data_IF_437349042755
#
_entry.id   IF_437349042755
#
_cell.length_a   1.000
_cell.length_b   1.000
_cell.length_c   1.000
_cell.angle_alpha   90.00
_cell.angle_beta   90.00
_cell.angle_gamma   90.00
#
_symmetry.space_group_name_H-M   'P 1'
#
loop_
_entity.id
_entity.type
_entity.pdbx_description
1 polymer ?
#
# COMPACT_ATOMS: atom_id res chain seq x y z
N UNK A 1 -23.14 -10.79 -27.67
CA UNK A 1 -22.31 -9.58 -27.65
C UNK A 1 -22.43 -9.18 -26.17
N UNK A 2 -22.46 -10.37 -25.76
CA UNK A 2 -21.98 -10.61 -23.99
C UNK A 2 -21.34 -11.28 -23.15
N UNK A 3 -20.37 -11.65 -23.90
CA UNK A 3 -19.16 -12.54 -23.11
C UNK A 3 -18.08 -11.40 -22.99
N UNK A 4 -18.16 -10.39 -23.74
CA UNK A 4 -16.24 -9.60 -23.41
C UNK A 4 -16.60 -8.75 -22.32
N UNK A 5 -17.90 -8.82 -21.61
CA UNK A 5 -17.85 -7.72 -20.39
C UNK A 5 -16.58 -7.86 -18.94
N UNK A 6 -16.89 -9.51 -19.34
CA UNK A 6 -16.07 -10.50 -17.96
C UNK A 6 -14.79 -10.36 -17.39
N UNK A 7 -13.90 -9.55 -18.54
CA UNK A 7 -12.37 -9.96 -18.40
C UNK A 7 -12.16 -8.58 -17.52
N UNK A 8 -11.84 -7.65 -18.22
CA UNK A 8 -11.29 -6.18 -17.91
C UNK A 8 -11.42 -5.28 -16.93
N UNK A 9 -12.80 -5.96 -15.74
CA UNK A 9 -13.58 -4.59 -14.77
C UNK A 9 -12.66 -5.36 -12.99
N UNK A 10 -11.92 -5.06 -12.93
CA UNK A 10 -11.43 -5.42 -11.69
C UNK A 10 -12.55 -5.51 -10.86
N UNK A 11 -13.66 -5.10 -10.59
CA UNK A 11 -15.26 -5.00 -10.00
C UNK A 11 -15.82 -6.45 -10.49
N UNK A 12 -16.14 -6.37 -11.72
CA UNK A 12 -16.85 -7.59 -12.30
C UNK A 12 -16.16 -8.94 -11.72
N UNK A 13 -14.59 -8.74 -11.27
CA UNK A 13 -13.71 -10.08 -10.91
C UNK A 13 -13.95 -10.30 -9.55
N UNK A 14 -14.55 -9.02 -8.83
CA UNK A 14 -15.03 -8.58 -7.14
C UNK A 14 -16.01 -9.07 -6.97
N UNK A 15 -17.42 -9.10 -7.82
CA UNK A 15 -18.65 -8.95 -8.19
C UNK A 15 -19.23 -10.52 -8.25
N UNK A 16 -18.82 -11.27 -9.52
CA UNK A 16 -19.02 -12.24 -10.16
C UNK A 16 -18.77 -13.00 -9.59
N UNK A 17 -17.67 -12.95 -8.06
CA UNK A 17 -17.03 -14.44 -7.60
C UNK A 17 -16.99 -13.46 -6.14
N UNK A 18 -18.05 -13.43 -5.55
CA UNK A 18 -18.35 -13.84 -4.01
C UNK A 18 -18.31 -15.44 -3.40
N UNK A 19 -18.80 -16.42 -4.49
CA UNK A 19 -18.85 -17.33 -4.57
C UNK A 19 -17.68 -18.13 -5.38
N UNK A 20 -16.61 -17.53 -5.71
CA UNK A 20 -15.81 -18.32 -6.52
C UNK A 20 -14.58 -18.77 -6.48
N UNK A 21 -14.24 -19.81 -7.11
CA UNK A 21 -12.63 -20.27 -6.37
C UNK A 21 -11.33 -19.25 -6.46
N UNK A 22 -11.86 -18.63 -7.22
CA UNK A 22 -10.66 -17.43 -7.52
C UNK A 22 -10.57 -16.43 -6.42
N UNK A 23 -11.90 -15.62 -5.88
CA UNK A 23 -12.21 -14.91 -4.57
C UNK A 23 -11.66 -15.85 -2.93
N UNK A 24 -11.93 -16.86 -2.99
CA UNK A 24 -11.57 -17.98 -1.86
C UNK A 24 -10.14 -17.85 -2.30
N UNK A 25 -9.27 -17.92 -3.21
CA UNK A 25 -8.08 -18.17 -3.25
C UNK A 25 -7.39 -16.57 -3.05
N UNK A 26 -7.41 -15.61 -3.59
CA UNK A 26 -7.53 -13.80 -3.28
C UNK A 26 -7.18 -13.93 -1.71
N UNK A 27 -8.23 -14.37 -0.76
CA UNK A 27 -8.29 -14.23 0.46
C UNK A 27 -7.66 -14.94 0.66
N UNK A 28 -7.22 -16.04 0.75
CA UNK A 28 -6.62 -17.16 0.91
C UNK A 28 -4.94 -16.90 1.05
N UNK A 29 -4.56 -15.81 -0.11
CA UNK A 29 -2.79 -15.35 -0.08
C UNK A 29 -3.30 -14.02 0.81
N UNK A 30 -4.49 -13.22 0.65
CA UNK A 30 -4.15 -12.08 1.36
C UNK A 30 -4.24 -12.50 2.80
N UNK A 31 -4.50 -12.71 3.76
CA UNK A 31 -4.79 -13.25 4.92
C UNK A 31 -3.18 -13.81 5.70
N UNK A 32 -2.38 -14.51 4.85
CA UNK A 32 -0.97 -14.81 5.75
C UNK A 32 0.05 -13.44 5.74
N UNK A 33 -0.47 -12.60 4.41
CA UNK A 33 0.05 -11.34 3.91
C UNK A 33 -0.57 -10.04 5.36
N UNK A 34 -1.59 -9.97 6.09
CA UNK A 34 -2.17 -9.19 6.87
C UNK A 34 -1.32 -9.76 8.11
N UNK A 35 -1.32 -11.33 8.64
CA UNK A 35 -0.81 -11.57 9.43
C UNK A 35 0.77 -11.91 10.10
N UNK A 36 1.53 -11.18 9.08
CA UNK A 36 2.99 -10.93 8.91
C UNK A 36 3.41 -9.91 9.89
N UNK A 37 4.51 -10.06 10.44
CA UNK A 37 4.33 -8.17 11.34
C UNK A 37 5.09 -8.23 10.46
N UNK A 38 4.68 -6.31 10.01
CA UNK A 38 5.44 -5.22 9.42
C UNK A 38 6.64 -5.39 9.22
N UNK A 39 7.90 -5.26 10.40
CA UNK A 39 9.29 -5.28 10.04
C UNK A 39 9.34 -6.50 9.80
N UNK A 40 8.97 -8.09 9.30
CA UNK A 40 9.39 -8.73 9.23
C UNK A 40 9.27 -9.04 7.53
N UNK A 41 8.00 -8.72 7.31
CA UNK A 41 8.14 -8.26 5.47
C UNK A 41 8.87 -7.00 5.14
N UNK A 42 9.04 -6.06 6.07
CA UNK A 42 10.25 -5.34 5.35
C UNK A 42 11.70 -5.62 5.35
N UNK A 43 11.99 -6.66 6.24
CA UNK A 43 13.56 -6.88 6.03
C UNK A 43 13.51 -8.21 4.81
N UNK A 44 12.16 -8.73 4.81
CA UNK A 44 11.90 -9.72 3.48
C UNK A 44 11.94 -9.20 2.44
N UNK A 45 11.63 -7.61 2.24
CA UNK A 45 11.31 -7.16 1.02
C UNK A 45 12.40 -6.00 0.79
N UNK A 46 13.34 -6.01 1.74
CA UNK A 46 14.82 -5.35 1.23
C UNK A 46 15.50 -6.31 1.10
N UNK A 47 15.69 -7.59 1.30
CA UNK A 47 16.46 -8.48 0.76
C UNK A 47 15.88 -8.67 -0.70
N UNK A 48 14.92 -8.79 -0.91
CA UNK A 48 14.26 -8.83 -2.13
C UNK A 48 14.84 -7.65 -3.03
N UNK A 49 14.58 -6.50 -2.72
CA UNK A 49 14.75 -5.50 -3.71
C UNK A 49 16.20 -4.54 -3.38
N UNK A 50 17.43 -5.57 -2.66
CA UNK A 50 18.50 -4.89 -2.73
C UNK A 50 18.93 -5.08 -3.80
N UNK A 51 20.01 -4.38 -4.28
CA UNK A 51 21.20 -4.53 -5.53
C UNK A 51 21.46 -5.72 -5.73
N UNK A 52 22.24 -6.31 -5.01
CA UNK A 52 22.41 -8.18 -4.40
C UNK A 52 21.40 -9.27 -4.04
N UNK A 53 20.41 -8.31 -4.07
CA UNK A 53 18.71 -9.26 -3.69
C UNK A 53 18.47 -10.18 -4.97
N UNK A 54 17.45 -11.34 -4.38
CA UNK A 54 17.07 -11.94 -4.53
C UNK A 54 16.19 -11.68 -6.47
N UNK A 55 15.83 -10.83 -6.44
CA UNK A 55 15.04 -10.31 -7.43
C UNK A 55 16.20 -10.31 -8.83
N UNK A 56 17.36 -9.29 -8.54
CA UNK A 56 18.00 -9.20 -9.48
C UNK A 56 19.04 -10.34 -10.19
N UNK A 57 19.19 -10.86 -8.82
CA UNK A 57 20.07 -12.64 -9.13
C UNK A 57 19.64 -13.40 -9.76
N UNK A 58 18.05 -13.32 -9.71
CA UNK A 58 17.29 -14.47 -10.35
C UNK A 58 17.72 -14.14 -12.04
N UNK A 59 17.54 -12.76 -11.94
CA UNK A 59 17.69 -12.18 -13.69
C UNK A 59 19.11 -12.22 -14.62
N UNK A 60 19.92 -11.88 -13.30
CA UNK A 60 21.15 -11.13 -13.94
C UNK A 60 22.17 -12.93 -13.73
N UNK A 61 23.18 -13.07 -14.55
CA UNK A 61 23.25 -11.82 -15.96
C UNK A 61 22.13 -12.28 -17.00
N UNK A 62 21.71 -13.30 -17.10
CA UNK A 62 20.95 -13.47 -18.70
C UNK A 62 19.83 -12.85 -18.99
N UNK A 63 19.28 -11.74 -18.50
CA UNK A 63 18.59 -10.86 -18.87
C UNK A 63 19.00 -9.49 -18.92
N UNK A 64 20.00 -9.47 -17.60
CA UNK A 64 20.56 -8.04 -17.44
C UNK A 64 21.90 -7.87 -18.08
N UNK A 65 22.64 -8.60 -18.23
CA UNK A 65 23.95 -8.47 -18.54
C UNK A 65 25.16 -8.41 -17.60
N UNK A 66 24.28 -7.65 -16.17
CA UNK A 66 25.07 -7.56 -15.02
C UNK A 66 25.70 -8.63 -14.57
N UNK A 67 26.97 -8.52 -14.40
CA UNK A 67 28.07 -10.07 -13.58
C UNK A 67 27.94 -9.55 -12.12
N UNK A 68 28.30 -8.14 -12.00
CA UNK A 68 28.19 -7.37 -10.22
C UNK A 68 27.42 -6.71 -10.09
N UNK A 69 26.56 -7.05 -8.72
CA UNK A 69 25.61 -5.92 -8.55
C UNK A 69 25.72 -4.37 -8.51
N UNK A 70 24.66 -3.82 -9.32
CA UNK A 70 25.14 -2.56 -9.85
C UNK A 70 25.25 -1.59 -8.06
N UNK A 71 25.96 -0.54 -8.46
CA UNK A 71 25.61 0.62 -7.38
C UNK A 71 24.52 1.55 -7.16
N UNK A 72 22.84 0.98 -7.22
CA UNK A 72 22.01 1.27 -7.11
C UNK A 72 21.42 1.77 -5.73
N UNK A 73 21.19 2.76 -5.42
CA UNK A 73 20.51 2.47 -3.76
C UNK A 73 18.91 2.59 -4.00
N UNK A 74 18.52 0.85 -3.74
CA UNK A 74 17.12 0.79 -4.13
C UNK A 74 16.55 0.62 -2.49
N UNK A 75 17.53 0.89 -1.43
CA UNK A 75 16.87 0.41 0.26
C UNK A 75 17.84 1.81 0.33
N UNK A 76 17.01 2.46 0.95
CA UNK A 76 17.38 3.81 2.03
C UNK A 76 17.73 4.94 0.36
N UNK A 77 16.85 4.70 -0.64
CA UNK A 77 17.16 5.66 -1.34
C UNK A 77 16.75 7.05 -1.27
N UNK A 78 17.00 8.28 -1.85
CA UNK A 78 17.12 9.41 -1.41
C UNK A 78 15.63 9.77 -1.32
N UNK A 79 14.77 9.36 -2.08
CA UNK A 79 13.59 9.24 -2.66
C UNK A 79 12.59 9.13 -1.83
N UNK A 80 12.73 7.88 -0.82
CA UNK A 80 12.08 6.84 -0.28
C UNK A 80 11.02 5.86 -1.21
N UNK A 81 11.52 6.06 -2.26
CA UNK A 81 10.48 4.85 -3.08
C UNK A 81 10.37 3.39 -2.48
N UNK A 82 11.37 3.32 -2.45
CA UNK A 82 11.37 1.73 -1.60
C UNK A 82 10.74 1.31 -0.36
N UNK A 83 10.66 2.57 0.55
CA UNK A 83 9.74 2.57 1.88
C UNK A 83 8.41 2.74 1.32
N UNK A 84 7.87 3.93 0.24
CA UNK A 84 6.67 3.83 -0.59
C UNK A 84 5.79 2.45 -1.16
N UNK A 85 7.40 2.01 -2.06
CA UNK A 85 6.90 0.45 -2.38
C UNK A 85 6.28 -0.25 -1.63
N UNK A 86 7.08 -0.14 -0.38
CA UNK A 86 6.69 -1.72 1.08
C UNK A 86 5.44 -1.44 1.41
N UNK A 87 5.07 0.03 2.06
CA UNK A 87 3.95 0.47 2.11
C UNK A 87 2.88 0.20 1.27
N UNK A 88 2.85 0.40 0.43
CA UNK A 88 1.74 -0.10 -1.22
C UNK A 88 1.77 -1.44 -0.79
N UNK A 89 3.09 -1.99 -1.09
CA UNK A 89 2.47 -3.81 -1.21
C UNK A 89 2.21 -4.34 0.48
N UNK A 90 2.54 -3.78 1.52
CA UNK A 90 2.30 -4.17 2.69
C UNK A 90 0.49 -3.70 3.12
N UNK A 91 0.23 -2.70 2.45
CA UNK A 91 -1.33 -2.51 3.20
C UNK A 91 -2.47 -2.11 2.05
N UNK A 92 -1.87 -2.55 0.79
CA UNK A 92 -2.74 -3.30 -0.06
C UNK A 92 -4.12 -4.39 0.23
N UNK A 93 -3.13 -5.26 0.51
CA UNK A 93 -3.77 -6.62 0.93
C UNK A 93 -5.24 -6.16 1.72
N UNK A 94 -4.52 -5.23 3.32
CA UNK A 94 -5.77 -4.31 4.06
C UNK A 94 -6.89 -3.80 3.69
N UNK A 95 -6.26 -2.57 2.20
CA UNK A 95 -7.74 -1.28 1.82
C UNK A 95 -8.08 -2.76 0.88
N UNK A 96 -7.62 -3.90 0.40
CA UNK A 96 -8.88 -4.72 -1.20
C UNK A 96 -9.63 -5.39 0.62
N UNK A 97 -8.90 -5.70 1.62
CA UNK A 97 -10.30 -6.91 2.22
C UNK A 97 -11.35 -5.56 2.92
N UNK A 98 -10.58 -4.46 3.13
CA UNK A 98 -12.01 -3.61 3.94
C UNK A 98 -12.70 -3.30 2.60
N UNK A 99 -12.12 -2.75 1.36
CA UNK A 99 -13.55 -3.21 0.05
C UNK A 99 -14.14 -4.27 -0.06
N UNK A 100 -13.67 -5.53 -0.12
CA UNK A 100 -14.53 -6.60 -0.18
C UNK A 100 -15.44 -6.56 1.05
N UNK A 101 -15.02 -6.25 2.44
CA UNK A 101 -16.20 -5.95 3.37
C UNK A 101 -17.25 -4.63 3.51
N UNK A 102 -16.81 -3.79 2.97
CA UNK A 102 -17.54 -2.51 2.21
C UNK A 102 -18.90 -3.01 1.21
N UNK A 103 -18.63 -4.06 0.58
CA UNK A 103 -19.78 -4.35 -0.77
C UNK A 103 -20.38 -5.38 -0.22
N UNK A 104 -21.58 -4.35 -0.47
CA UNK A 104 -23.12 -5.26 -0.29
C UNK A 104 -23.20 -6.03 -1.85
N UNK A 105 -23.44 -7.03 -2.22
CA UNK A 105 -23.26 -7.85 -3.68
C UNK A 105 -24.38 -7.14 -4.46
N UNK A 106 -25.88 -7.40 -3.66
CA UNK A 106 -26.78 -6.95 -4.23
C UNK A 106 -26.71 -4.85 -4.83
N UNK A 107 -25.99 -4.19 -4.13
CA UNK A 107 -26.36 -2.39 -4.52
C UNK A 107 -25.18 -3.03 -5.60
N UNK A 108 -24.21 -3.43 -5.62
CA UNK A 108 -22.47 -3.30 -6.86
C UNK A 108 -23.82 -3.93 -7.86
N UNK A 109 -24.30 -4.79 -7.97
CA UNK A 109 -24.73 -5.42 -9.14
C UNK A 109 -26.03 -4.48 -9.86
N UNK A 110 -26.60 -4.09 -8.81
CA UNK A 110 -27.66 -3.05 -9.48
C UNK A 110 -27.13 -2.00 -9.95
N UNK A 111 -25.88 -1.22 -9.46
CA UNK A 111 -25.06 -0.34 -9.83
C UNK A 111 -24.05 -0.37 -11.28
N UNK A 112 -23.91 -1.80 -11.10
CA UNK A 112 -23.18 -2.13 -12.86
C UNK A 112 -24.68 -2.39 -14.00
N UNK A 113 -26.06 -2.98 -13.76
CA UNK A 113 -27.21 -3.16 -14.24
C UNK A 113 -27.53 -1.57 -14.86
N UNK A 114 -27.71 -0.48 -13.52
CA UNK A 114 -27.45 0.68 -14.22
C UNK A 114 -26.71 1.25 -15.36
N UNK A 115 -25.30 1.06 -14.96
CA UNK A 115 -24.19 1.44 -15.29
C UNK A 115 -24.39 0.84 -16.79
N UNK A 116 -24.29 -0.14 -17.16
CA UNK A 116 -24.73 -0.81 -18.25
C UNK A 116 -25.72 -0.36 -19.27
N UNK A 117 -27.15 0.04 -18.75
CA UNK A 117 -28.58 0.55 -19.41
C UNK A 117 -28.53 1.73 -19.39
N UNK A 118 -27.65 2.29 -19.25
CA UNK A 118 -26.86 3.92 -19.79
C UNK A 118 -25.80 3.76 -20.35
N UNK A 119 -25.49 2.89 -20.62
CA UNK A 119 -24.55 2.77 -21.91
C UNK A 119 -23.09 3.27 -21.49
N UNK A 120 -22.68 2.96 -20.46
CA UNK A 120 -21.58 3.59 -19.82
C UNK A 120 -20.41 2.22 -19.92
N UNK A 121 -19.37 2.11 -20.37
CA UNK A 121 -18.06 1.26 -20.03
C UNK A 121 -17.89 0.84 -18.44
N UNK A 122 -17.00 -0.26 -18.82
CA UNK A 122 -16.45 -0.35 -17.63
C UNK A 122 -15.87 0.20 -16.68
N UNK A 123 -15.04 0.61 -17.15
CA UNK A 123 -14.19 2.02 -16.51
C UNK A 123 -14.72 3.07 -16.22
N UNK A 124 -16.02 3.99 -17.07
CA UNK A 124 -17.21 4.39 -16.90
C UNK A 124 -18.05 3.83 -15.38
N UNK A 125 -18.38 3.15 -15.60
CA UNK A 125 -19.07 2.51 -14.03
C UNK A 125 -18.34 2.37 -13.03
N UNK A 126 -17.07 2.17 -13.18
CA UNK A 126 -16.02 2.26 -11.86
C UNK A 126 -16.00 3.23 -11.51
N UNK A 127 -15.41 4.35 -11.82
CA UNK A 127 -15.19 5.62 -12.05
C UNK A 127 -16.24 6.80 -11.16
N UNK A 128 -17.78 6.61 -11.92
CA UNK A 128 -18.86 7.25 -12.03
C UNK A 128 -19.87 6.77 -10.84
N UNK A 129 -19.80 5.52 -10.64
CA UNK A 129 -20.55 4.69 -10.29
C UNK A 129 -20.23 4.14 -8.28
N UNK A 130 -19.37 2.99 -8.80
CA UNK A 130 -18.96 2.06 -7.52
C UNK A 130 -17.90 2.70 -6.70
N UNK A 131 -17.09 3.14 -7.12
CA UNK A 131 -15.78 4.23 -6.47
C UNK A 131 -16.57 4.75 -5.39
N UNK A 132 -17.30 6.09 -5.86
CA UNK A 132 -17.87 6.73 -5.44
C UNK A 132 -19.12 6.60 -4.27
N UNK A 133 -19.62 5.22 -4.31
CA UNK A 133 -20.46 4.24 -3.27
C UNK A 133 -19.50 3.52 -2.90
N UNK A 134 -18.37 2.94 -2.87
CA UNK A 134 -17.59 2.48 -1.78
C UNK A 134 -16.63 3.65 -1.17
N UNK A 135 -16.53 4.85 -1.31
CA UNK A 135 -15.62 5.74 -0.68
C UNK A 135 -16.26 5.80 0.78
N UNK A 136 -17.44 6.41 1.06
CA UNK A 136 -17.95 6.70 2.40
C UNK A 136 -16.93 5.15 3.27
N UNK A 137 -17.13 4.17 2.72
CA UNK A 137 -16.40 3.08 3.69
C UNK A 137 -14.86 2.97 3.77
N UNK A 138 -14.46 3.39 2.86
CA UNK A 138 -13.19 3.50 2.17
C UNK A 138 -12.16 4.23 3.13
N UNK A 139 -12.50 5.21 2.82
CA UNK A 139 -12.06 6.83 3.85
C UNK A 139 -11.31 6.61 4.87
N UNK A 140 -12.11 5.68 5.85
CA UNK A 140 -11.53 5.86 7.20
C UNK A 140 -10.65 4.97 7.08
N UNK A 141 -10.04 3.35 6.60
CA UNK A 141 -9.49 2.49 6.41
C UNK A 141 -8.39 3.03 5.56
N UNK A 142 -8.47 4.29 4.77
CA UNK A 142 -7.61 4.86 3.69
C UNK A 142 -6.66 6.07 4.66
N UNK A 143 -7.41 6.80 5.43
CA UNK A 143 -6.72 7.54 6.40
C UNK A 143 -5.72 7.01 7.55
N UNK A 144 -6.70 5.82 7.99
CA UNK A 144 -5.40 5.11 8.79
C UNK A 144 -4.41 4.61 8.19
N UNK A 145 -4.60 3.99 7.12
CA UNK A 145 -3.02 3.80 6.47
C UNK A 145 -2.13 5.14 6.36
N UNK A 146 -2.57 6.13 5.74
CA UNK A 146 -1.96 7.41 5.32
C UNK A 146 -1.49 8.17 6.47
N UNK A 147 -1.99 7.72 7.77
CA UNK A 147 -1.56 8.57 8.80
C UNK A 147 -0.52 6.91 9.78
N UNK A 148 -0.73 6.05 9.68
CA UNK A 148 -0.04 5.10 9.69
C UNK A 148 1.49 5.25 8.68
N UNK A 149 1.35 5.58 8.02
CA UNK A 149 2.55 5.83 6.80
C UNK A 149 3.88 6.54 7.00
N UNK A 150 3.29 8.13 7.62
CA UNK A 150 3.58 9.42 7.98
C UNK A 150 4.08 9.26 9.25
N UNK A 151 3.84 8.83 10.23
CA UNK A 151 4.08 8.03 11.58
C UNK A 151 5.07 6.82 12.01
N UNK A 152 5.11 5.88 10.95
CA UNK A 152 6.09 4.76 10.69
C UNK A 152 7.73 5.69 10.86
N UNK A 153 8.25 4.45 12.02
CA UNK A 153 9.37 5.07 12.32
C UNK A 153 10.30 3.80 12.16
N UNK A 154 9.94 2.74 12.44
CA UNK A 154 10.77 1.05 12.27
C UNK A 154 10.85 0.59 10.31
N UNK A 155 9.56 0.60 9.78
CA UNK A 155 10.11 0.72 8.57
C UNK A 155 10.75 1.72 7.75
N UNK A 156 10.70 2.99 8.36
CA UNK A 156 11.57 4.14 7.85
C UNK A 156 12.97 3.86 8.29
N UNK A 157 12.98 3.26 9.37
CA UNK A 157 14.62 3.17 9.84
C UNK A 157 15.15 2.01 8.82
N UNK A 158 14.42 1.25 8.57
CA UNK A 158 14.77 0.29 7.73
C UNK A 158 15.01 0.60 6.40
N UNK A 159 14.16 1.29 5.76
CA UNK A 159 13.84 1.14 3.93
C UNK A 159 14.04 3.12 3.62
N UNK A 160 13.74 3.94 4.49
CA UNK A 160 13.13 5.22 4.34
C UNK A 160 15.04 5.32 3.78
N UNK A 161 14.66 6.60 3.37
CA UNK A 161 16.04 7.86 3.52
C UNK A 161 16.93 8.06 5.03
N UNK A 162 17.99 8.39 4.38
CA UNK A 162 19.09 8.60 5.62
C UNK A 162 19.11 10.59 6.28
N UNK A 163 18.87 10.62 4.19
CA UNK A 163 19.21 12.50 4.65
C UNK A 163 18.63 13.01 3.35
N UNK A 164 17.26 13.47 3.62
CA UNK A 164 16.86 13.98 5.28
C UNK A 164 15.65 12.61 5.30
N UNK A 165 16.31 12.59 6.85
CA UNK A 165 15.16 11.32 7.45
C UNK A 165 13.76 11.89 7.24
N UNK A 166 12.73 10.47 7.21
CA UNK A 166 11.45 11.03 7.56
C UNK A 166 11.02 11.76 8.87
N UNK A 167 10.21 12.69 9.17
CA UNK A 167 10.05 13.79 10.13
C UNK A 167 10.08 12.73 11.49
N UNK A 168 9.37 11.53 11.68
CA UNK A 168 9.32 10.46 12.80
C UNK A 168 10.33 9.71 13.00
N UNK A 169 11.29 9.66 12.21
CA UNK A 169 12.47 9.06 12.64
C UNK A 169 13.21 10.01 13.12
N UNK A 170 13.60 11.18 12.70
CA UNK A 170 13.94 12.53 13.33
C UNK A 170 13.42 12.75 14.79
N UNK A 171 12.10 12.91 14.96
CA UNK A 171 11.31 12.81 16.57
C UNK A 171 11.74 11.99 17.13
N UNK A 172 11.96 10.51 17.10
CA UNK A 172 12.72 9.24 17.60
C UNK A 172 13.96 9.33 17.92
N UNK A 173 14.90 9.82 16.84
CA UNK A 173 16.19 9.91 17.25
C UNK A 173 16.49 11.27 18.33
N UNK A 174 15.74 12.50 18.02
CA UNK A 174 16.00 13.44 19.39
C UNK A 174 15.47 13.10 20.49
N UNK A 175 14.15 12.21 20.74
CA UNK A 175 13.43 11.57 21.84
C UNK A 175 14.98 10.76 22.73
N UNK A 176 15.63 10.13 21.87
CA UNK A 176 16.53 9.17 22.42
C UNK A 176 17.71 10.18 22.85
N UNK A 177 17.86 11.29 22.20
CA UNK A 177 19.36 11.85 22.74
C UNK A 177 19.22 12.05 24.23
N UNK A 178 20.41 11.69 24.86
CA UNK A 178 20.69 12.30 26.15
C UNK A 178 20.44 14.25 26.40
N UNK A 179 20.68 14.97 24.81
CA UNK A 179 20.63 16.42 25.44
C UNK A 179 19.35 16.67 25.37
N UNK A 180 19.29 17.12 26.75
CA UNK A 180 17.26 17.27 26.40
C UNK A 180 16.95 18.51 26.18
N UNK A 181 17.77 19.27 25.52
CA UNK A 181 17.53 20.84 24.53
C UNK A 181 16.98 20.20 23.22
N UNK A 182 17.23 18.94 23.03
CA UNK A 182 16.34 18.26 21.84
C UNK A 182 14.45 17.88 21.86
N UNK A 183 14.50 17.95 23.53
CA UNK A 183 12.79 17.66 24.22
C UNK A 183 11.91 18.66 23.72
N UNK A 184 11.94 19.79 23.81
CA UNK A 184 11.64 20.79 23.05
C UNK A 184 10.95 20.78 21.50
N UNK A 185 11.87 20.51 21.41
CA UNK A 185 11.99 20.44 19.63
C UNK A 185 11.34 19.09 19.30
N UNK A 186 11.34 17.79 20.12
CA UNK A 186 10.67 16.76 20.09
C UNK A 186 9.21 16.96 20.42
N UNK A 187 8.92 17.52 20.99
CA UNK A 187 7.15 17.60 21.26
C UNK A 187 6.63 18.71 20.70
N UNK A 188 7.09 19.54 20.15
CA UNK A 188 7.16 20.36 18.78
C UNK A 188 6.72 19.92 17.49
N UNK A 189 7.84 19.43 17.44
CA UNK A 189 7.50 18.29 15.88
C UNK A 189 6.64 17.33 16.27
N UNK A 190 6.12 16.35 17.62
CA UNK A 190 5.08 15.61 17.66
C UNK A 190 4.02 16.05 17.48
N UNK A 191 4.15 17.66 18.12
CA UNK A 191 2.34 18.17 17.99
C UNK A 191 2.06 18.44 16.08
N UNK A 192 2.97 18.83 15.56
CA UNK A 192 2.93 19.24 14.26
C UNK A 192 2.94 17.88 13.05
N UNK A 193 3.26 16.71 13.57
CA UNK A 193 2.91 15.32 13.12
C UNK A 193 1.36 15.13 13.10
N UNK A 194 0.82 15.13 14.57
CA UNK A 194 -0.06 14.83 14.63
C UNK A 194 -0.96 15.80 13.92
N UNK A 195 -1.05 17.16 13.73
CA UNK A 195 -1.80 18.25 13.17
C UNK A 195 -1.78 17.86 11.85
N UNK A 196 -0.71 17.11 11.01
CA UNK A 196 -0.61 16.55 9.50
C UNK A 196 -1.42 15.41 9.50
N UNK A 197 -1.33 14.59 10.48
CA UNK A 197 -2.07 13.06 10.52
C UNK A 197 -3.50 13.85 10.87
N UNK A 198 -4.30 14.87 11.44
CA UNK A 198 -5.44 14.80 11.54
C UNK A 198 -6.14 16.15 10.81
N UNK A 199 -5.18 15.99 9.86
CA UNK A 199 -5.93 16.71 8.50
C UNK A 199 -5.75 15.82 6.93
N UNK A 200 -5.75 14.80 7.51
CA UNK A 200 -5.76 13.50 6.34
C UNK A 200 -7.32 12.90 6.61
#
# INVERSE_FOLDING_TARGET
ASEDIGLANPTALLLAHSDSRAFGLLRRLLSPMLAMPHVAFAIGFAFLLAPSGWLLRLVSPALTGLELPPDWQTIRDPWGLGLIALLVFKETPFLLLMAMAAQHPIQLARQQWLGASLGFSAPQIWWRLLLPALWPALRLPIYAVAAYGVAVVDLAQLLGPDAPAPLAVRLWLWYQDPDLLWRGATASGALLLLARTAQL
#
